data_IF_146049058728
#
_entry.id   IF_146049058728
#
_cell.length_a   1.000
_cell.length_b   1.000
_cell.length_c   1.000
_cell.angle_alpha   90.00
_cell.angle_beta   90.00
_cell.angle_gamma   90.00
#
_symmetry.space_group_name_H-M   'P 1'
#
loop_
_entity.id
_entity.type
_entity.pdbx_description
1 polymer ?
#
# COMPACT_ATOMS: atom_id res chain seq x y z
N UNK A 1 -16.80 -17.39 -5.70
CA UNK A 1 -16.09 -16.66 -5.86
C UNK A 1 -15.85 -16.68 -7.18
N UNK A 2 -15.61 -15.73 -7.78
CA UNK A 2 -15.20 -15.26 -9.86
C UNK A 2 -13.70 -15.73 -9.86
N UNK A 3 -13.30 -16.22 -10.98
CA UNK A 3 -12.77 -16.58 -11.52
C UNK A 3 -11.79 -16.27 -11.30
N UNK A 4 -11.55 -14.39 -11.78
CA UNK A 4 -11.17 -13.06 -10.88
C UNK A 4 -10.34 -13.49 -10.25
N UNK A 5 -10.73 -13.50 -9.63
CA UNK A 5 -9.90 -13.30 -7.62
C UNK A 5 -8.77 -14.31 -7.63
N UNK A 6 -8.85 -15.73 -7.90
CA UNK A 6 -7.93 -16.38 -7.87
C UNK A 6 -6.55 -16.20 -8.87
N UNK A 7 -6.70 -15.11 -9.59
CA UNK A 7 -5.54 -14.36 -9.88
C UNK A 7 -4.77 -13.11 -9.52
N UNK A 8 -5.99 -12.37 -7.90
CA UNK A 8 -5.39 -11.40 -7.36
C UNK A 8 -4.89 -11.75 -6.49
N UNK A 9 -5.69 -13.31 -5.75
CA UNK A 9 -5.02 -13.56 -4.35
C UNK A 9 -3.34 -13.81 -4.09
N UNK A 10 -3.24 -14.52 -5.13
CA UNK A 10 -1.52 -14.78 -5.03
C UNK A 10 -0.68 -13.25 -5.21
N UNK A 11 -1.07 -12.07 -5.85
CA UNK A 11 -0.49 -10.67 -6.13
C UNK A 11 -0.57 -10.55 -4.56
N UNK A 12 -1.23 -10.52 -3.51
CA UNK A 12 -1.22 -9.39 -2.58
C UNK A 12 -0.10 -10.38 -1.56
N UNK A 13 -0.71 -11.92 -1.83
CA UNK A 13 0.60 -12.91 -1.02
C UNK A 13 1.74 -12.67 -1.37
N UNK A 14 2.20 -12.15 -2.58
CA UNK A 14 3.47 -11.98 -3.11
C UNK A 14 3.83 -10.96 -3.02
N UNK A 15 3.30 -9.31 -3.13
CA UNK A 15 3.50 -8.11 -2.35
C UNK A 15 4.23 -8.41 -1.08
N UNK A 16 3.17 -8.83 0.15
CA UNK A 16 3.18 -9.04 1.81
C UNK A 16 4.56 -9.87 1.54
N UNK A 17 4.26 -10.99 1.46
CA UNK A 17 5.61 -11.80 1.04
C UNK A 17 6.90 -10.99 0.99
N UNK A 18 6.74 -9.97 -0.05
CA UNK A 18 7.99 -9.45 -0.14
C UNK A 18 8.26 -8.25 0.61
N UNK A 19 7.03 -7.29 1.07
CA UNK A 19 7.21 -6.20 2.03
C UNK A 19 7.96 -6.64 3.16
N UNK A 20 7.59 -8.25 3.84
CA UNK A 20 7.88 -8.63 5.17
C UNK A 20 8.96 -9.08 5.26
N UNK A 21 9.32 -9.61 3.92
CA UNK A 21 10.79 -10.15 3.78
C UNK A 21 11.61 -8.65 3.86
N UNK A 22 11.37 -7.71 3.14
CA UNK A 22 12.59 -6.58 3.24
C UNK A 22 12.53 -5.91 4.40
N UNK A 23 11.85 -5.60 5.19
CA UNK A 23 11.45 -4.54 6.25
C UNK A 23 12.51 -4.48 7.61
N UNK A 24 11.91 -5.87 7.79
CA UNK A 24 12.53 -6.37 9.07
C UNK A 24 14.54 -6.33 8.81
N UNK A 25 15.39 -6.38 7.76
CA UNK A 25 16.74 -6.53 7.37
C UNK A 25 17.44 -5.33 6.97
N UNK A 26 16.62 -4.30 6.63
CA UNK A 26 16.93 -2.88 5.80
C UNK A 26 17.85 -2.18 7.86
N UNK A 27 17.70 -2.80 8.65
CA UNK A 27 18.58 -1.80 9.77
C UNK A 27 19.86 -2.60 9.35
N UNK A 28 19.99 -3.87 9.49
CA UNK A 28 21.01 -4.25 8.99
C UNK A 28 21.74 -4.42 7.96
N UNK A 29 21.32 -4.47 6.52
CA UNK A 29 21.43 -3.91 5.48
C UNK A 29 21.79 -2.51 5.62
N UNK A 30 21.73 -1.57 6.18
CA UNK A 30 22.51 -0.38 5.67
C UNK A 30 23.80 -0.25 6.58
N UNK A 31 23.55 -0.76 7.85
CA UNK A 31 25.28 -1.01 8.79
C UNK A 31 26.04 -2.19 7.69
N UNK A 32 25.95 -2.58 7.07
CA UNK A 32 26.75 -4.18 6.22
C UNK A 32 27.54 -3.61 5.07
N UNK A 33 26.17 -2.62 4.31
CA UNK A 33 26.16 -2.08 2.68
C UNK A 33 27.13 -0.77 2.57
N UNK A 34 26.66 0.22 3.42
CA UNK A 34 27.20 1.88 3.77
C UNK A 34 27.52 1.55 4.81
N UNK A 35 27.73 1.08 5.56
CA UNK A 35 29.00 1.00 6.71
C UNK A 35 27.96 1.92 7.99
N UNK A 36 26.62 2.25 7.93
CA UNK A 36 26.16 3.31 8.89
C UNK A 36 25.87 2.85 10.24
N UNK A 37 26.02 3.69 10.93
CA UNK A 37 25.57 3.67 12.59
C UNK A 37 24.72 2.88 12.70
N UNK A 38 24.03 2.56 13.82
CA UNK A 38 22.48 1.92 14.20
C UNK A 38 21.67 3.17 14.37
N UNK A 39 21.79 4.45 14.36
CA UNK A 39 20.65 5.01 14.79
C UNK A 39 20.60 5.70 13.31
N UNK A 40 21.21 5.86 12.17
CA UNK A 40 21.07 6.30 11.25
C UNK A 40 20.50 5.47 10.03
N UNK A 41 20.79 4.23 10.43
CA UNK A 41 20.15 2.67 9.52
C UNK A 41 18.63 2.94 10.18
N UNK A 42 18.70 3.10 11.59
CA UNK A 42 17.11 3.10 11.77
C UNK A 42 16.35 4.36 11.24
N UNK A 43 16.82 5.12 10.86
CA UNK A 43 16.28 6.53 10.67
C UNK A 43 15.76 5.95 9.52
N UNK A 44 16.58 5.36 8.66
CA UNK A 44 16.19 4.75 7.16
C UNK A 44 15.38 4.07 7.08
N UNK A 45 15.56 2.84 7.77
CA UNK A 45 14.23 2.23 7.54
C UNK A 45 13.38 2.66 8.47
N UNK A 46 12.91 3.53 9.44
CA UNK A 46 11.65 4.32 9.76
C UNK A 46 11.33 5.23 8.48
N UNK A 47 11.99 6.02 7.79
CA UNK A 47 11.52 6.33 6.86
C UNK A 47 10.93 5.57 5.31
N UNK A 48 11.51 4.91 5.33
CA UNK A 48 10.95 3.82 4.56
C UNK A 48 9.80 3.15 4.74
N UNK A 49 9.67 2.52 5.86
CA UNK A 49 8.47 2.41 6.49
C UNK A 49 6.92 3.82 6.00
N UNK A 50 7.62 4.62 6.58
CA UNK A 50 6.77 5.79 6.64
C UNK A 50 6.63 6.02 4.70
N UNK A 51 7.33 6.16 3.90
CA UNK A 51 6.35 6.32 3.17
C UNK A 51 6.01 5.36 2.13
N UNK A 52 6.05 4.09 2.56
CA UNK A 52 5.26 2.81 2.13
C UNK A 52 3.74 3.12 2.91
N UNK A 53 3.49 3.56 3.57
CA UNK A 53 2.39 4.28 4.13
C UNK A 53 2.11 5.02 3.97
N UNK A 54 2.77 6.07 3.35
CA UNK A 54 2.47 7.61 2.36
C UNK A 54 1.75 7.56 1.06
N UNK A 55 2.44 6.66 0.55
CA UNK A 55 2.46 6.27 -0.91
C UNK A 55 0.98 6.14 -1.35
N UNK A 56 0.46 4.97 -0.65
CA UNK A 56 -1.14 4.73 -0.48
C UNK A 56 -2.11 5.38 -1.17
N UNK A 57 -2.03 6.88 -0.22
CA UNK A 57 -2.62 7.65 -0.59
C UNK A 57 -2.46 8.62 -1.55
N UNK A 58 -1.32 8.51 -2.15
CA UNK A 58 -1.38 9.29 -3.10
C UNK A 58 -1.31 8.63 -4.68
N UNK A 59 -1.43 6.96 -4.76
CA UNK A 59 -1.54 5.70 -5.29
C UNK A 59 -3.22 5.54 -5.52
N UNK A 60 -3.93 5.65 -4.44
CA UNK A 60 -5.40 5.44 -4.54
C UNK A 60 -5.88 6.39 -5.26
N UNK A 61 -5.57 8.25 -4.91
CA UNK A 61 -6.20 9.15 -5.14
C UNK A 61 -5.98 9.57 -7.20
N UNK A 62 -4.96 8.90 -7.54
CA UNK A 62 -4.33 8.51 -8.71
C UNK A 62 -5.19 7.74 -9.69
N UNK A 63 -5.34 6.30 -8.88
CA UNK A 63 -6.06 5.29 -9.60
C UNK A 63 -7.64 5.68 -9.77
N UNK A 64 -8.03 5.99 -8.85
CA UNK A 64 -9.87 6.76 -9.14
C UNK A 64 -10.01 7.74 -9.59
N UNK A 65 -9.10 8.74 -9.69
CA UNK A 65 -9.27 9.96 -10.55
C UNK A 65 -8.99 9.50 -12.23
N UNK A 66 -7.71 9.20 -12.50
CA UNK A 66 -7.35 9.35 -13.91
C UNK A 66 -6.40 7.89 -14.57
N UNK A 67 -6.01 7.13 -13.78
CA UNK A 67 -5.47 5.66 -14.54
C UNK A 67 -6.15 4.40 -14.05
N UNK A 68 -7.47 4.52 -12.99
CA UNK A 68 -8.20 3.15 -13.11
C UNK A 68 -6.90 2.25 -12.19
N UNK A 69 -7.67 1.37 -11.99
CA UNK A 69 -7.42 0.60 -10.74
C UNK A 69 -6.19 -0.67 -11.26
N UNK A 70 -6.57 -1.25 -12.62
CA UNK A 70 -6.09 -1.68 -13.33
C UNK A 70 -4.33 -1.69 -13.82
N UNK A 71 -4.34 -0.12 -14.32
CA UNK A 71 -3.16 0.23 -15.02
C UNK A 71 -2.03 0.91 -13.77
N UNK A 72 -2.85 1.34 -12.41
CA UNK A 72 -2.16 1.69 -11.45
C UNK A 72 -1.33 0.48 -11.02
N UNK A 73 -2.04 -0.67 -10.79
CA UNK A 73 -1.37 -2.04 -10.14
C UNK A 73 -0.58 -2.64 -11.27
N UNK A 74 -0.29 -2.74 -12.47
CA UNK A 74 0.23 -2.83 -13.58
C UNK A 74 1.63 -1.52 -13.50
N UNK A 75 1.71 -0.69 -13.37
CA UNK A 75 2.62 0.47 -13.75
C UNK A 75 3.41 0.53 -12.14
N UNK A 76 2.55 0.30 -10.80
CA UNK A 76 3.16 0.16 -9.77
C UNK A 76 4.03 -1.09 -9.35
N UNK A 77 3.80 -2.18 -9.91
CA UNK A 77 3.94 -3.41 -9.56
C UNK A 77 4.95 -3.42 -10.37
N UNK A 78 5.39 -2.70 -11.76
CA UNK A 78 6.87 -2.79 -12.29
C UNK A 78 7.76 -1.91 -11.71
N UNK A 79 7.59 -1.12 -11.74
CA UNK A 79 8.49 0.11 -10.54
C UNK A 79 9.05 -1.02 -9.30
N UNK A 80 7.66 -1.47 -8.30
CA UNK A 80 8.44 -2.46 -6.97
C UNK A 80 9.16 -3.41 -7.55
N UNK A 81 9.26 -3.66 -8.79
CA UNK A 81 10.12 -5.06 -9.23
C UNK A 81 11.23 -4.46 -9.51
N UNK A 82 11.40 -3.59 -10.25
CA UNK A 82 12.50 -2.62 -10.12
C UNK A 82 13.12 -2.55 -9.11
N UNK A 83 12.36 -1.63 -8.24
CA UNK A 83 13.27 -1.62 -6.90
C UNK A 83 13.73 -2.46 -6.12
N UNK A 84 12.75 -4.09 -6.46
CA UNK A 84 13.20 -5.09 -5.40
C UNK A 84 14.71 -5.92 -6.54
N UNK A 85 15.36 -5.59 -7.70
CA UNK A 85 15.71 -5.82 -8.55
C UNK A 85 16.97 -4.98 -8.55
N UNK A 86 16.96 -3.69 -7.76
CA UNK A 86 17.78 -2.86 -7.31
C UNK A 86 18.61 -2.79 -6.22
N UNK A 87 17.80 -3.17 -4.82
CA UNK A 87 18.46 -3.79 -3.60
C UNK A 87 18.92 -5.14 -3.75
N UNK A 88 18.42 -6.40 -4.56
CA UNK A 88 18.98 -7.07 -4.39
C UNK A 88 20.29 -7.51 -5.19
N UNK A 89 20.39 -6.73 -6.61
CA UNK A 89 21.84 -6.77 -7.02
C UNK A 89 22.53 -5.20 -6.08
N UNK A 90 22.45 -4.16 -5.40
CA UNK A 90 22.89 -3.24 -4.17
C UNK A 90 23.21 -3.85 -3.46
N UNK A 91 22.70 -5.13 -2.69
CA UNK A 91 23.19 -5.93 -1.77
C UNK A 91 24.47 -7.04 -2.12
N UNK A 92 24.72 -6.83 -3.39
CA UNK A 92 25.93 -7.63 -3.68
C UNK A 92 27.17 -6.40 -3.30
N UNK A 93 28.23 -7.39 -2.60
CA UNK A 93 29.57 -6.37 -1.88
C UNK A 93 30.40 -6.01 -3.43
N UNK A 94 30.35 -4.65 -3.45
CA UNK A 94 31.64 -3.91 -4.24
C UNK A 94 30.48 -3.67 -5.66
N UNK A 95 29.55 -3.79 -5.75
CA UNK A 95 28.83 -3.47 -7.27
C UNK A 95 28.35 -1.86 -7.20
N UNK A 96 28.55 -1.41 -5.56
CA UNK A 96 28.00 -0.03 -5.80
C UNK A 96 28.91 0.85 -5.07
N UNK A 97 29.24 1.88 -4.73
CA UNK A 97 29.66 2.97 -4.00
C UNK A 97 28.90 2.50 -2.77
N UNK A 98 29.71 2.84 -1.48
CA UNK A 98 29.07 2.88 -0.27
C UNK A 98 28.98 4.15 -0.08
N UNK A 99 27.48 4.64 -0.17
CA UNK A 99 26.69 5.72 -0.07
C UNK A 99 25.17 5.56 0.65
N UNK A 100 25.30 6.51 1.54
CA UNK A 100 23.80 6.24 1.65
C UNK A 100 22.58 6.71 1.07
N UNK A 101 22.90 7.88 0.03
CA UNK A 101 21.73 7.80 -0.28
C UNK A 101 21.44 6.17 -1.46
N UNK A 102 22.70 5.99 -2.18
CA UNK A 102 22.39 5.10 -3.24
C UNK A 102 21.83 3.67 -2.31
N UNK A 103 22.35 3.66 -1.35
CA UNK A 103 22.03 2.06 -0.95
C UNK A 103 20.48 2.74 -0.32
N UNK A 104 19.61 3.83 0.06
CA UNK A 104 18.04 3.83 0.49
C UNK A 104 17.69 4.02 -0.97
N UNK A 105 18.00 4.50 -1.93
CA UNK A 105 17.44 4.47 -3.43
C UNK A 105 16.54 2.98 -3.92
N UNK A 106 16.31 2.20 -3.66
CA UNK A 106 15.97 1.17 -3.76
C UNK A 106 15.15 0.86 -2.79
N UNK A 107 14.85 1.81 -1.41
CA UNK A 107 13.62 1.58 -0.66
C UNK A 107 12.83 2.87 -1.52
N UNK A 108 12.78 3.65 -2.01
CA UNK A 108 12.50 5.18 -2.19
C UNK A 108 11.58 4.59 -3.62
N UNK A 109 12.16 3.50 -4.30
CA UNK A 109 11.78 2.83 -5.86
C UNK A 109 10.55 2.04 -5.08
N UNK A 110 10.71 0.78 -4.01
CA UNK A 110 9.84 0.09 -3.93
C UNK A 110 8.49 0.81 -2.66
N UNK A 111 8.81 1.89 -1.95
CA UNK A 111 7.83 2.69 -1.56
C UNK A 111 6.73 3.10 -2.08
N UNK A 112 7.32 4.11 -3.72
CA UNK A 112 6.74 4.43 -4.09
C UNK A 112 5.55 3.16 -4.88
N UNK A 113 6.64 2.34 -5.74
CA UNK A 113 5.85 0.65 -6.26
C UNK A 113 4.63 0.47 -5.20
N UNK A 114 4.53 -0.20 -4.21
CA UNK A 114 3.64 -0.63 -2.76
C UNK A 114 2.73 0.34 -2.74
N UNK A 115 2.98 2.10 -2.82
CA UNK A 115 1.75 2.50 -2.96
C UNK A 115 0.75 2.60 -3.72
N UNK A 116 1.09 2.08 -4.89
CA UNK A 116 -0.19 1.91 -6.18
C UNK A 116 -0.65 0.44 -5.89
N UNK A 117 0.04 -0.25 -5.36
CA UNK A 117 -0.78 -1.61 -5.33
C UNK A 117 -1.71 -1.51 -4.29
N UNK A 118 -0.84 -1.22 -3.26
CA UNK A 118 -1.79 -1.71 -1.75
C UNK A 118 -3.59 -1.13 -1.47
N UNK A 119 -3.34 -0.36 -1.87
CA UNK A 119 -5.14 0.30 -2.19
C UNK A 119 -5.33 0.20 -3.41
N UNK A 120 -5.49 -0.50 -4.13
CA UNK A 120 -6.26 -0.95 -5.43
C UNK A 120 -5.79 -2.29 -5.43
N UNK A 121 -5.04 -3.38 -4.90
CA UNK A 121 -5.67 -4.69 -5.04
C UNK A 121 -6.83 -5.00 -4.76
N UNK A 122 -7.12 -4.42 -3.17
CA UNK A 122 -8.21 -4.87 -2.62
C UNK A 122 -9.27 -4.19 -2.97
N UNK A 123 -9.42 -3.44 -3.78
CA UNK A 123 -11.02 -2.68 -4.20
C UNK A 123 -10.53 -3.16 -5.78
N UNK A 124 -9.75 -3.60 -6.72
CA UNK A 124 -10.36 -4.48 -7.65
C UNK A 124 -10.48 -5.90 -7.08
N UNK A 125 -10.17 -6.34 -6.78
CA UNK A 125 -10.53 -7.67 -5.87
C UNK A 125 -12.28 -7.60 -5.54
N UNK A 126 -12.80 -6.72 -5.05
CA UNK A 126 -13.67 -6.34 -5.10
C UNK A 126 -14.76 -5.99 -5.85
N UNK A 127 -14.11 -5.56 -6.89
CA UNK A 127 -15.28 -5.39 -8.12
C UNK A 127 -15.35 -6.43 -9.17
N UNK A 128 -14.94 -7.17 -8.59
CA UNK A 128 -14.62 -8.16 -9.19
C UNK A 128 -16.34 -9.27 -9.27
N UNK A 129 -17.07 -8.67 -8.17
CA UNK A 129 -17.98 -9.05 -8.06
C UNK A 129 -19.55 -8.21 -8.42
N UNK A 130 -20.19 -9.04 -8.60
CA UNK A 130 -21.81 -7.96 -9.32
C UNK A 130 -22.71 -8.10 -8.06
N UNK A 131 -23.47 -7.38 -8.09
CA UNK A 131 -24.38 -6.81 -7.14
C UNK A 131 -24.99 -8.21 -6.80
N UNK A 132 -25.25 -9.37 -7.13
CA UNK A 132 -26.30 -10.75 -7.30
C UNK A 132 -25.41 -11.44 -6.68
N UNK A 133 -24.03 -11.32 -6.41
CA UNK A 133 -22.71 -12.25 -5.55
C UNK A 133 -22.36 -11.50 -4.41
N UNK A 134 -22.81 -10.49 -3.68
CA UNK A 134 -22.34 -9.76 -3.11
C UNK A 134 -21.66 -10.68 -1.39
N UNK A 135 -22.59 -11.25 -1.14
CA UNK A 135 -22.58 -12.36 -0.34
C UNK A 135 -21.28 -12.90 -0.25
N UNK A 136 -21.18 -12.98 -1.77
CA UNK A 136 -19.04 -13.57 -1.80
C UNK A 136 -17.93 -12.81 -1.56
N UNK A 137 -18.86 -11.49 -1.24
CA UNK A 137 -17.35 -10.43 -0.75
C UNK A 137 -16.57 -11.30 0.89
N UNK A 138 -17.22 -11.34 1.19
CA UNK A 138 -16.76 -11.49 2.70
C UNK A 138 -15.94 -12.25 2.50
N UNK A 139 -16.31 -13.96 2.36
CA UNK A 139 -15.29 -14.90 1.88
C UNK A 139 -14.09 -14.14 1.16
N UNK A 140 -13.75 -13.56 -0.23
CA UNK A 140 -12.92 -13.72 -0.56
C UNK A 140 -12.27 -12.28 0.08
N UNK A 141 -12.78 -11.12 1.39
CA UNK A 141 -12.08 -10.21 1.91
C UNK A 141 -11.01 -11.59 3.11
N UNK A 142 -11.73 -12.65 3.71
CA UNK A 142 -11.63 -13.38 4.67
C UNK A 142 -10.26 -14.11 4.01
N UNK A 143 -10.22 -14.53 2.79
CA UNK A 143 -9.13 -15.48 2.24
C UNK A 143 -8.05 -14.56 1.94
N UNK A 144 -8.21 -12.96 1.40
CA UNK A 144 -7.49 -12.25 1.10
C UNK A 144 -6.47 -11.67 2.20
N UNK A 145 -7.11 -11.77 3.47
CA UNK A 145 -6.53 -11.34 4.63
C UNK A 145 -5.82 -12.54 5.46
N UNK A 146 -6.43 -13.61 4.65
CA UNK A 146 -5.51 -15.09 5.14
C UNK A 146 -4.39 -14.81 4.65
N UNK A 147 -4.33 -14.64 3.05
CA UNK A 147 -3.25 -14.40 2.39
C UNK A 147 -1.96 -13.45 2.80
N UNK A 148 -2.30 -12.25 3.63
CA UNK A 148 -1.49 -11.50 4.08
C UNK A 148 -0.85 -11.75 5.08
N UNK A 149 -1.45 -12.44 6.11
CA UNK A 149 -1.19 -12.82 7.33
C UNK A 149 0.11 -14.33 6.74
N UNK A 150 -0.35 -15.28 5.84
CA UNK A 150 0.37 -16.35 5.50
C UNK A 150 1.62 -15.71 4.80
N UNK A 151 1.64 -14.74 4.11
CA UNK A 151 2.64 -14.20 3.32
C UNK A 151 4.11 -13.86 4.13
N UNK A 152 3.35 -13.07 5.22
CA UNK A 152 3.88 -12.31 6.35
C UNK A 152 4.31 -13.33 7.18
N UNK A 153 3.74 -14.53 7.61
CA UNK A 153 4.86 -15.37 8.51
C UNK A 153 5.66 -16.42 7.58
N UNK A 154 5.05 -16.79 6.39
CA UNK A 154 6.11 -17.64 5.67
C UNK A 154 7.72 -16.47 5.69
N UNK A 155 7.53 -15.64 5.18
CA UNK A 155 8.53 -14.96 4.80
C UNK A 155 9.86 -14.67 6.20
N UNK A 156 8.69 -13.88 7.27
CA UNK A 156 9.72 -14.00 8.42
C UNK A 156 10.01 -15.18 8.84
N UNK A 157 10.10 -16.33 8.21
CA UNK A 157 10.42 -17.75 8.78
C UNK A 157 11.76 -18.07 7.96
N UNK A 158 11.30 -17.93 6.53
CA UNK A 158 12.50 -18.22 5.12
C UNK A 158 13.58 -17.00 5.39
N UNK A 159 13.35 -16.11 5.20
CA UNK A 159 14.36 -14.72 4.81
C UNK A 159 15.28 -14.87 5.64
N UNK A 160 15.39 -14.76 6.84
CA UNK A 160 16.05 -14.98 8.06
C UNK A 160 17.21 -16.16 7.93
N UNK A 161 16.76 -17.63 7.53
CA UNK A 161 17.36 -18.37 7.35
C UNK A 161 18.76 -18.87 6.38
N UNK A 162 18.16 -17.42 5.07
CA UNK A 162 18.73 -17.18 3.99
C UNK A 162 20.22 -16.14 4.35
N UNK A 163 19.39 -15.40 5.10
CA UNK A 163 20.29 -14.21 5.47
C UNK A 163 21.63 -14.64 6.03
N UNK A 164 21.74 -15.94 7.14
CA UNK A 164 22.58 -16.41 7.46
C UNK A 164 23.67 -17.36 6.63
N UNK A 165 23.20 -17.96 5.10
CA UNK A 165 24.36 -17.97 4.72
C UNK A 165 24.86 -17.79 3.90
N UNK A 166 26.35 -18.15 4.10
CA UNK A 166 27.90 -17.39 4.11
C UNK A 166 27.72 -17.15 2.34
N UNK A 167 27.71 -16.09 1.93
CA UNK A 167 27.59 -15.49 0.15
C UNK A 167 29.14 -14.57 -0.33
N UNK A 168 29.59 -14.43 -1.27
CA UNK A 168 30.52 -13.25 -1.39
C UNK A 168 31.82 -12.98 -0.33
N UNK A 169 31.86 -14.01 0.41
CA UNK A 169 32.95 -13.95 1.52
C UNK A 169 32.67 -13.32 2.67
N UNK A 170 31.43 -13.24 2.74
CA UNK A 170 30.86 -12.89 4.16
C UNK A 170 29.93 -13.42 4.86
N UNK A 171 29.62 -13.80 5.90
CA UNK A 171 29.68 -14.41 6.80
C UNK A 171 27.44 -14.58 6.51
N UNK A 172 27.28 -13.32 6.08
CA UNK A 172 26.08 -13.47 5.57
C UNK A 172 25.40 -12.92 4.12
N UNK A 173 24.11 -13.41 3.71
CA UNK A 173 23.77 -13.63 2.57
C UNK A 173 22.75 -12.26 2.46
N UNK A 174 22.56 -10.96 2.13
CA UNK A 174 21.46 -10.21 1.24
C UNK A 174 21.24 -10.49 0.26
N UNK A 175 21.93 -10.33 -0.60
CA UNK A 175 21.55 -10.49 -1.63
C UNK A 175 20.98 -11.45 -2.02
N UNK A 176 20.90 -12.98 -1.69
CA UNK A 176 19.99 -13.85 -1.98
C UNK A 176 18.62 -14.03 -0.75
N UNK A 177 19.10 -13.27 -0.11
CA UNK A 177 17.70 -12.49 0.90
C UNK A 177 16.68 -12.25 0.41
N UNK A 178 17.06 -11.35 -0.41
CA UNK A 178 15.76 -10.24 -1.48
C UNK A 178 16.01 -11.12 -2.53
N UNK A 179 16.55 -11.67 -3.06
CA UNK A 179 16.41 -12.17 -4.37
C UNK A 179 15.15 -13.43 -4.09
N UNK A 180 15.30 -14.00 -3.10
CA UNK A 180 13.82 -15.08 -3.38
C UNK A 180 12.35 -14.13 -3.16
N UNK A 181 12.54 -13.22 -2.29
CA UNK A 181 11.05 -11.83 -2.28
C UNK A 181 10.89 -11.64 -3.65
N UNK A 182 12.35 -11.30 -4.13
CA UNK A 182 11.78 -10.59 -5.88
C UNK A 182 11.59 -11.37 -7.08
N UNK A 183 11.80 -12.53 -6.87
CA UNK A 183 11.21 -13.79 -7.55
C UNK A 183 9.68 -14.28 -7.15
N UNK A 184 9.67 -14.62 -5.91
CA UNK A 184 7.66 -14.66 -5.61
C UNK A 184 7.42 -13.68 -5.88
N UNK A 185 7.58 -11.99 -5.97
CA UNK A 185 6.71 -11.35 -6.59
C UNK A 185 6.68 -11.03 -7.91
N UNK A 186 7.83 -11.35 -8.75
CA UNK A 186 7.96 -11.40 -10.35
C UNK A 186 6.51 -12.31 -10.53
N UNK A 187 6.79 -13.46 -10.00
CA UNK A 187 5.71 -14.80 -10.19
C UNK A 187 4.65 -14.05 -10.01
N UNK A 188 4.18 -13.50 -8.64
CA UNK A 188 2.63 -13.64 -8.23
C UNK A 188 2.52 -12.04 -9.27
N UNK A 189 3.46 -11.24 -9.88
CA UNK A 189 2.81 -10.33 -10.59
C UNK A 189 2.67 -11.09 -12.11
N UNK A 190 3.32 -11.96 -12.48
CA UNK A 190 2.50 -12.78 -13.88
C UNK A 190 1.98 -13.55 -14.27
N UNK A 191 1.14 -14.04 -12.85
CA UNK A 191 -0.05 -14.72 -13.08
C UNK A 191 -0.82 -13.27 -12.35
N UNK A 192 -0.94 -12.64 -11.55
CA UNK A 192 -2.18 -11.48 -11.85
C UNK A 192 -2.14 -10.85 -13.59
N UNK A 193 -1.01 -10.44 -13.99
CA UNK A 193 -0.84 -10.24 -15.36
C UNK A 193 -2.21 -11.22 -16.09
N UNK A 194 -1.90 -12.35 -16.16
CA UNK A 194 -2.63 -13.75 -16.84
C UNK A 194 -3.81 -14.06 -16.48
N UNK A 195 -4.20 -13.43 -15.22
CA UNK A 195 -5.50 -13.09 -15.59
C UNK A 195 -6.45 -11.54 -16.09
N UNK A 196 -5.69 -11.09 -16.69
CA UNK A 196 -6.51 -10.06 -17.33
C UNK A 196 -7.72 -9.95 -18.36
N UNK A 197 -7.89 -11.33 -19.31
CA UNK A 197 -9.16 -11.70 -19.91
C UNK A 197 -10.25 -12.05 -18.95
N UNK A 198 -10.05 -12.25 -17.64
CA UNK A 198 -11.24 -12.57 -16.87
C UNK A 198 -11.19 -11.27 -15.71
N UNK A 199 -11.00 -10.19 -16.05
CA UNK A 199 -10.86 -9.37 -15.32
C UNK A 199 -12.00 -8.32 -15.39
N UNK A 200 -12.88 -7.87 -14.65
CA UNK A 200 -13.54 -6.86 -14.91
C UNK A 200 -12.97 -5.57 -13.94
N UNK A 201 -12.86 -4.82 -15.15
CA UNK A 201 -12.02 -3.52 -15.12
C UNK A 201 -13.22 -1.98 -15.16
N UNK A 202 -12.81 -1.68 -13.88
CA UNK A 202 -14.16 -0.47 -13.62
C UNK A 202 -13.04 1.07 -14.45
N UNK A 203 -13.99 1.71 -14.56
CA UNK A 203 -13.36 2.84 -15.82
C UNK A 203 -13.19 3.83 -14.15
N UNK A 204 -11.70 4.65 -14.42
CA UNK A 204 -11.62 5.70 -13.39
C UNK A 204 -12.70 6.90 -13.87
N UNK A 205 -13.11 7.63 -12.24
CA UNK A 205 -13.80 9.13 -12.52
C UNK A 205 -13.99 10.21 -13.81
N UNK A 206 -12.03 10.02 -13.63
CA UNK A 206 -11.54 11.08 -14.87
C UNK A 206 -11.72 13.05 -14.05
N UNK A 207 -11.78 12.74 -13.28
CA UNK A 207 -11.53 14.35 -12.22
C UNK A 207 -11.09 13.60 -11.29
N UNK A 208 -10.70 14.63 -10.25
CA UNK A 208 -9.66 14.49 -9.52
C UNK A 208 -10.40 14.47 -7.92
N UNK A 209 -10.58 13.14 -7.54
CA UNK A 209 -11.71 13.04 -6.75
C UNK A 209 -11.36 14.06 -5.32
N UNK A 210 -10.22 14.04 -4.37
CA UNK A 210 -10.09 14.68 -3.46
C UNK A 210 -10.46 15.88 -3.37
N UNK A 211 -10.27 16.87 -4.38
CA UNK A 211 -10.24 17.76 -5.04
C UNK A 211 -12.02 18.22 -4.31
N UNK A 212 -12.39 17.53 -5.41
CA UNK A 212 -13.85 17.35 -5.56
C UNK A 212 -14.67 17.38 -4.13
N UNK A 213 -14.13 16.17 -3.41
CA UNK A 213 -14.66 16.64 -2.19
C UNK A 213 -14.28 17.41 -1.04
N UNK A 214 -13.14 18.46 -1.44
CA UNK A 214 -12.65 19.55 -0.76
C UNK A 214 -13.80 20.76 -0.93
N UNK A 215 -13.82 20.56 -2.53
CA UNK A 215 -14.93 21.67 -3.07
C UNK A 215 -16.25 21.46 -2.45
N UNK A 216 -16.72 20.33 -2.51
CA UNK A 216 -18.24 20.05 -2.19
C UNK A 216 -18.24 20.21 -0.72
N UNK A 217 -17.29 19.97 0.16
CA UNK A 217 -17.23 20.33 1.25
C UNK A 217 -17.44 21.93 1.90
N UNK A 218 -16.36 22.63 1.47
CA UNK A 218 -16.31 24.21 1.45
C UNK A 218 -17.52 24.84 0.80
N UNK A 219 -17.84 24.67 -0.20
CA UNK A 219 -19.63 24.93 -0.92
C UNK A 219 -20.50 24.68 0.43
N UNK A 220 -20.48 23.12 0.33
CA UNK A 220 -21.99 23.15 1.90
C UNK A 220 -21.25 23.70 3.14
N UNK A 221 -20.13 24.42 3.42
CA UNK A 221 -20.18 24.77 4.68
C UNK A 221 -20.17 26.40 4.58
N UNK A 222 -20.30 26.70 3.35
CA UNK A 222 -20.65 28.27 3.09
C UNK A 222 -22.06 28.37 2.79
N UNK A 223 -23.00 27.05 2.09
CA UNK A 223 -24.43 27.47 2.33
C UNK A 223 -24.66 27.51 3.65
N UNK A 224 -24.66 26.42 4.30
CA UNK A 224 -24.75 25.80 5.69
C UNK A 224 -24.62 27.39 6.26
N UNK A 225 -23.78 27.87 6.06
CA UNK A 225 -23.50 28.98 7.04
C UNK A 225 -24.73 30.49 6.77
N UNK A 226 -24.89 30.59 5.62
CA UNK A 226 -26.08 31.21 5.54
C UNK A 226 -27.51 31.07 5.33
N UNK A 227 -27.57 29.88 5.56
CA UNK A 227 -29.13 28.65 5.69
C UNK A 227 -29.34 29.55 6.50
N UNK A 228 -30.98 29.90 6.41
CA UNK A 228 -32.49 30.02 7.36
C UNK A 228 -32.41 28.15 8.36
N UNK A 229 -32.37 28.83 9.94
CA UNK A 229 -32.89 27.66 10.37
C UNK A 229 -33.77 26.74 10.41
N UNK A 230 -34.69 27.04 9.39
CA UNK A 230 -36.11 26.10 8.81
C UNK A 230 -35.64 25.40 7.97
N UNK A 231 -34.72 25.94 6.75
CA UNK A 231 -33.65 25.17 5.93
C UNK A 231 -32.16 24.43 6.62
N UNK A 232 -31.89 24.63 7.70
CA UNK A 232 -30.64 23.40 8.31
C UNK A 232 -31.78 22.07 8.58
N UNK A 233 -32.43 22.80 9.37
CA UNK A 233 -33.77 21.67 10.17
C UNK A 233 -34.40 20.59 8.85
N UNK A 234 -34.64 21.52 7.53
CA UNK A 234 -35.18 20.36 6.28
C UNK A 234 -33.96 19.20 6.11
N UNK A 235 -32.61 20.53 5.46
CA UNK A 235 -31.78 19.08 5.34
C UNK A 235 -30.80 18.39 5.97
N UNK A 236 -31.08 18.72 7.36
CA UNK A 236 -30.07 17.93 8.20
C UNK A 236 -28.70 18.19 8.41
N UNK A 237 -27.85 17.22 8.15
CA UNK A 237 -26.64 17.14 8.05
C UNK A 237 -25.66 18.62 7.10
N UNK A 238 -24.80 18.96 7.22
CA UNK A 238 -24.09 20.36 6.83
C UNK A 238 -23.85 19.92 5.48
N UNK A 239 -23.57 18.58 5.29
CA UNK A 239 -22.95 18.54 3.84
C UNK A 239 -23.99 18.34 2.83
N UNK A 240 -25.24 18.38 3.23
CA UNK A 240 -26.66 17.87 1.99
C UNK A 240 -26.40 19.94 1.29
N UNK A 241 -25.71 20.48 1.56
CA UNK A 241 -26.25 21.32 1.42
C UNK A 241 -25.59 21.76 -0.28
N UNK A 242 -24.57 20.57 -0.72
CA UNK A 242 -23.90 20.48 -2.16
C UNK A 242 -24.57 19.46 -2.63
N UNK A 243 -25.34 18.80 -1.90
CA UNK A 243 -25.98 17.24 -3.24
C UNK A 243 -26.79 18.14 -4.80
N UNK A 244 -27.15 19.58 -4.59
CA UNK A 244 -27.74 20.07 -5.68
C UNK A 244 -26.51 19.82 -7.03
N UNK A 245 -25.19 19.83 -6.39
CA UNK A 245 -23.82 20.45 -7.47
C UNK A 245 -23.10 19.52 -7.75
N UNK A 246 -23.08 18.65 -7.03
CA UNK A 246 -22.30 17.22 -6.78
C UNK A 246 -22.70 15.88 -6.79
N UNK A 247 -24.33 16.10 -6.81
CA UNK A 247 -25.19 14.86 -6.48
C UNK A 247 -25.06 14.40 -5.23
N UNK A 248 -26.17 13.70 -4.79
CA UNK A 248 -26.54 12.90 -3.24
C UNK A 248 -25.26 11.93 -2.90
N UNK A 249 -25.39 10.46 -4.05
CA UNK A 249 -24.84 9.53 -3.57
C UNK A 249 -23.40 10.01 -3.22
N UNK A 250 -22.32 11.06 -4.31
CA UNK A 250 -21.26 11.32 -3.45
C UNK A 250 -21.07 11.98 -2.68
N UNK A 251 -21.87 13.39 -2.05
CA UNK A 251 -21.77 13.89 -0.63
C UNK A 251 -22.41 12.70 -0.04
N UNK A 252 -23.00 11.55 -0.12
CA UNK A 252 -23.37 10.44 1.07
C UNK A 252 -21.81 10.16 1.19
N UNK A 253 -21.20 9.73 0.35
CA UNK A 253 -19.83 8.86 -0.10
C UNK A 253 -18.93 9.93 0.88
N UNK A 254 -18.52 11.12 0.73
CA UNK A 254 -18.00 12.00 1.69
C UNK A 254 -18.31 12.26 3.05
N UNK A 255 -19.75 11.83 3.38
CA UNK A 255 -20.11 11.88 4.89
C UNK A 255 -19.25 10.62 5.23
N UNK A 256 -19.72 9.72 4.51
CA UNK A 256 -19.59 8.45 5.29
C UNK A 256 -18.18 8.12 5.06
N UNK A 257 -17.27 8.60 4.35
CA UNK A 257 -15.78 8.94 4.74
C UNK A 257 -15.23 9.75 5.61
N UNK A 258 -16.39 10.77 5.78
CA UNK A 258 -15.63 11.37 7.05
C UNK A 258 -16.16 11.47 8.63
N UNK A 259 -17.64 10.71 8.48
CA UNK A 259 -17.69 9.26 9.77
C UNK A 259 -16.73 8.45 10.08
N UNK A 260 -16.24 7.69 8.91
CA UNK A 260 -15.23 6.60 9.55
C UNK A 260 -13.70 7.24 10.05
N UNK A 261 -13.40 8.77 9.20
CA UNK A 261 -12.30 8.99 9.31
C UNK A 261 -12.03 9.34 10.82
N UNK A 262 -12.76 9.94 11.26
CA UNK A 262 -12.54 11.17 12.51
C UNK A 262 -12.67 9.95 13.58
N UNK A 263 -13.42 9.03 13.89
CA UNK A 263 -13.68 8.71 15.15
C UNK A 263 -12.85 7.06 14.52
N UNK A 264 -13.12 6.50 14.10
CA UNK A 264 -11.86 5.21 13.21
C UNK A 264 -10.37 5.51 13.19
N UNK A 265 -10.15 6.35 11.85
CA UNK A 265 -8.75 6.02 11.66
C UNK A 265 -7.40 6.80 12.06
N UNK A 266 -8.31 8.13 13.04
CA UNK A 266 -7.49 8.73 13.79
C UNK A 266 -6.68 8.28 14.83
N UNK A 267 -7.74 7.81 15.85
CA UNK A 267 -7.31 7.29 17.01
C UNK A 267 -6.82 6.29 16.96
N UNK A 268 -6.83 5.08 15.61
CA UNK A 268 -6.04 3.96 15.68
C UNK A 268 -4.53 4.72 15.20
N UNK A 269 -4.23 5.67 14.30
CA UNK A 269 -3.20 6.18 13.76
C UNK A 269 -2.12 6.45 14.93
N UNK A 270 -3.13 6.95 16.15
CA UNK A 270 -2.22 7.42 17.30
C UNK A 270 -2.23 6.47 18.05
N UNK A 271 -2.69 5.36 18.56
CA UNK A 271 -2.45 4.29 19.04
C UNK A 271 -1.48 2.90 18.11
N UNK A 272 -0.98 3.24 16.56
CA UNK A 272 -0.04 2.55 16.09
C UNK A 272 1.46 3.20 15.88
N UNK A 273 1.08 4.94 16.08
CA UNK A 273 2.33 5.59 16.57
C UNK A 273 2.90 5.24 17.79
N UNK A 274 1.82 4.99 18.82
CA UNK A 274 2.48 4.88 20.19
C UNK A 274 3.12 3.65 20.18
N UNK A 275 2.15 2.41 19.49
CA UNK A 275 2.21 0.81 19.54
C UNK A 275 4.02 0.89 18.77
N UNK A 276 4.61 1.61 17.64
CA UNK A 276 5.54 1.78 17.01
C UNK A 276 6.74 2.24 17.84
N UNK A 277 6.56 3.12 18.76
CA UNK A 277 7.75 3.40 19.72
C UNK A 277 8.24 2.53 20.50
N UNK A 278 7.47 1.46 20.98
CA UNK A 278 8.14 0.23 21.74
C UNK A 278 9.18 -0.05 20.99
N UNK A 279 8.90 -0.90 19.60
CA UNK A 279 10.06 -1.59 18.75
C UNK A 279 11.53 -0.61 18.66
N UNK A 280 11.45 0.51 19.23
CA UNK A 280 12.27 1.57 19.04
C UNK A 280 13.82 1.58 20.04
N UNK A 281 13.62 1.40 21.40
CA UNK A 281 14.77 1.70 21.85
C UNK A 281 14.49 0.51 23.14
N UNK A 282 14.18 -0.49 23.54
CA UNK A 282 13.70 -1.16 24.81
C UNK A 282 14.40 -2.71 24.13
N UNK A 283 14.59 -3.15 23.29
CA UNK A 283 15.04 -4.46 22.98
C UNK A 283 16.33 -5.06 22.39
N UNK A 284 17.75 -3.91 22.28
CA UNK A 284 18.82 -3.62 22.36
C UNK A 284 19.53 -4.48 22.97
#
# INVERSE_FOLDING_TARGET
MPKACYFILPNEFGERFCYYGVQPNLNKYFQLVSGMDKAKAKVYSTAFTMLAYFFPLIGAALSDSFLGKWWTIIGFSIIYLIGMIMVTVFAIPGVIPASNFLTFLPMLVIAIGTGGIKPCVSSHGGDQYLPSQEAGKDLFFNIFYVSINVGALLTQFIVPKLTELKCYGQDTCYAGAFLLPTVVFALAFAIFCSGHKFYRIVPPLGEFLPLKAVKASILAARRHRVASPQERATKGHWLNFAEAEYGGVFIEEVRDFGLVLVPVVIPFAFCWMLYNQNSNEWAN
#
